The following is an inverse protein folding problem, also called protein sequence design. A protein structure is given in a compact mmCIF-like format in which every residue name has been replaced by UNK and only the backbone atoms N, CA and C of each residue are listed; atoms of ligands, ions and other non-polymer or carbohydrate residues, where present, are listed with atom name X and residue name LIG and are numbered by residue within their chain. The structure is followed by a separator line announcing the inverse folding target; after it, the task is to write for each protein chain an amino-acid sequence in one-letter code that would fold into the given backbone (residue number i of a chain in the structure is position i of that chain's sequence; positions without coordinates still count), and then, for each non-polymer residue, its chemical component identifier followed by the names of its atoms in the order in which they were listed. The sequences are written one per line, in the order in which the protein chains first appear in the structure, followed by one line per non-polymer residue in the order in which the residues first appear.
data_IF_775260824273
#
_entry.id   IF_775260824273
#
_cell.length_a   1.000
_cell.length_b   1.000
_cell.length_c   1.000
_cell.angle_alpha   90.00
_cell.angle_beta   90.00
_cell.angle_gamma   90.00
#
_symmetry.space_group_name_H-M   'P 1'
#
loop_
_entity.id
_entity.type
_entity.pdbx_description
1 polymer ?
#
# COMPACT_ATOMS: atom_id res chain seq x y z
N UNK A 1 -0.27 -18.83 -1.46
CA UNK A 1 -1.63 -19.20 -2.42
C UNK A 1 -1.64 -17.47 -3.60
N UNK A 2 -1.49 -16.62 -2.79
CA UNK A 2 -1.70 -15.20 -3.42
C UNK A 2 -0.96 -14.89 -4.55
N UNK A 3 0.11 -15.43 -4.49
CA UNK A 3 1.27 -14.72 -5.47
C UNK A 3 1.09 -15.38 -6.95
N UNK A 4 0.66 -16.97 -6.57
CA UNK A 4 0.38 -17.80 -8.40
C UNK A 4 -0.59 -17.27 -8.46
N UNK A 5 -1.39 -16.85 -7.75
CA UNK A 5 -3.04 -17.20 -8.38
C UNK A 5 -3.02 -15.68 -9.56
N UNK A 6 -1.54 -14.66 -9.99
CA UNK A 6 -1.93 -14.15 -10.99
C UNK A 6 -1.32 -14.40 -11.76
N UNK A 7 -1.06 -16.17 -12.53
CA UNK A 7 -1.14 -17.51 -13.42
C UNK A 7 -2.32 -17.29 -13.76
N UNK A 8 -3.10 -18.41 -12.81
CA UNK A 8 -4.64 -18.44 -12.98
C UNK A 8 -5.44 -16.88 -13.27
N UNK A 9 -5.11 -16.09 -13.11
CA UNK A 9 -6.07 -14.86 -13.50
C UNK A 9 -5.70 -14.01 -14.89
N UNK A 10 -4.31 -14.36 -15.08
CA UNK A 10 -3.80 -13.88 -16.85
C UNK A 10 -4.39 -15.18 -17.49
N UNK A 11 -3.96 -16.43 -17.38
CA UNK A 11 -4.92 -17.31 -18.39
C UNK A 11 -6.34 -17.34 -18.30
N UNK A 12 -7.01 -16.85 -17.33
CA UNK A 12 -8.18 -16.48 -17.34
C UNK A 12 -8.28 -15.20 -18.23
N UNK A 13 -7.88 -14.61 -18.38
CA UNK A 13 -7.87 -13.14 -19.37
C UNK A 13 -7.76 -13.46 -20.63
N UNK A 14 -6.77 -14.26 -21.46
CA UNK A 14 -6.63 -14.69 -22.09
C UNK A 14 -7.78 -15.57 -23.02
N UNK A 15 -8.27 -16.60 -21.70
CA UNK A 15 -9.67 -17.56 -22.20
C UNK A 15 -11.11 -16.76 -22.15
N UNK A 16 -11.17 -15.24 -21.68
CA UNK A 16 -12.60 -14.88 -21.89
C UNK A 16 -12.06 -13.38 -22.91
N UNK A 17 -10.72 -13.52 -22.96
CA UNK A 17 -10.57 -12.94 -25.11
C UNK A 17 -10.39 -13.51 -26.07
N UNK A 18 -10.51 -15.08 -26.03
CA UNK A 18 -10.16 -16.03 -26.89
C UNK A 18 -11.25 -17.04 -27.30
N UNK A 19 -12.43 -17.07 -26.46
CA UNK A 19 -13.36 -18.23 -25.82
C UNK A 19 -13.10 -19.07 -27.06
N UNK A 20 -13.64 -18.91 -28.37
CA UNK A 20 -13.90 -20.25 -29.39
C UNK A 20 -12.39 -20.78 -29.81
N UNK A 21 -11.10 -20.05 -30.39
CA UNK A 21 -10.31 -20.10 -30.55
C UNK A 21 -8.65 -20.61 -29.57
N UNK A 22 -9.36 -20.64 -28.56
CA UNK A 22 -8.41 -21.29 -26.86
C UNK A 22 -7.60 -22.29 -27.26
N UNK A 23 -8.47 -23.15 -27.69
CA UNK A 23 -7.26 -24.71 -28.68
C UNK A 23 -6.31 -24.81 -29.37
N UNK A 24 -6.26 -23.50 -30.50
CA UNK A 24 -5.35 -22.86 -31.53
C UNK A 24 -4.45 -22.54 -31.06
N UNK A 25 -4.79 -21.31 -29.97
CA UNK A 25 -4.11 -20.65 -29.27
C UNK A 25 -2.92 -21.10 -28.29
N UNK A 26 -3.63 -22.09 -27.44
CA UNK A 26 -2.52 -22.67 -26.98
C UNK A 26 -1.88 -24.10 -27.45
N UNK A 27 -2.54 -24.59 -28.85
CA UNK A 27 -1.35 -25.32 -30.05
C UNK A 27 0.24 -24.56 -30.23
N UNK A 28 0.19 -23.56 -30.24
CA UNK A 28 1.38 -22.48 -30.50
C UNK A 28 1.89 -21.63 -29.31
N UNK A 29 2.98 -22.07 -29.04
CA UNK A 29 3.52 -21.48 -28.33
C UNK A 29 3.89 -20.13 -28.04
N UNK A 30 4.47 -20.01 -29.39
CA UNK A 30 4.79 -18.39 -29.28
C UNK A 30 3.30 -17.44 -29.50
N UNK A 31 2.03 -18.20 -30.28
CA UNK A 31 1.16 -17.14 -29.98
C UNK A 31 0.31 -17.14 -28.47
N UNK A 32 0.33 -17.71 -27.85
CA UNK A 32 0.69 -17.85 -26.24
C UNK A 32 1.18 -16.75 -25.54
N UNK A 33 2.40 -17.36 -25.69
CA UNK A 33 3.77 -15.81 -25.47
C UNK A 33 3.30 -14.42 -25.44
N UNK A 34 2.85 -14.17 -26.94
CA UNK A 34 2.45 -12.82 -26.91
C UNK A 34 1.30 -12.54 -26.25
N UNK A 35 0.03 -13.51 -26.21
CA UNK A 35 -1.08 -13.32 -25.42
C UNK A 35 -0.95 -13.06 -24.04
N UNK A 36 -0.17 -13.72 -23.86
CA UNK A 36 0.27 -13.63 -22.05
C UNK A 36 0.92 -12.36 -21.78
N UNK A 37 1.95 -11.71 -22.82
CA UNK A 37 2.40 -10.24 -22.23
C UNK A 37 1.60 -9.18 -22.38
N UNK A 38 0.60 -9.00 -23.45
CA UNK A 38 -0.41 -8.67 -24.14
C UNK A 38 -1.16 -8.71 -22.42
N UNK A 39 -2.18 -9.61 -21.67
CA UNK A 39 -2.53 -9.63 -20.94
C UNK A 39 -1.68 -9.14 -19.26
N UNK A 40 -0.39 -9.65 -19.42
CA UNK A 40 0.24 -9.12 -18.47
C UNK A 40 0.15 -7.13 -18.57
N UNK A 41 1.10 -6.97 -19.82
CA UNK A 41 0.73 -5.47 -19.83
C UNK A 41 -0.92 -4.66 -19.70
N UNK A 42 -1.50 -5.24 -19.67
CA UNK A 42 -2.85 -4.13 -19.85
C UNK A 42 -3.14 -4.48 -18.31
N UNK A 43 -3.13 -5.43 -17.56
CA UNK A 43 -3.32 -5.78 -15.94
C UNK A 43 -2.09 -4.86 -15.17
N UNK A 44 -0.90 -4.66 -15.49
CA UNK A 44 0.14 -3.87 -14.62
C UNK A 44 0.06 -2.81 -14.95
N UNK A 45 -0.85 -1.63 -16.22
CA UNK A 45 -1.39 -0.72 -16.33
C UNK A 45 -2.47 -0.55 -15.59
N UNK A 46 -3.31 -1.26 -15.92
CA UNK A 46 -4.94 -1.14 -14.90
C UNK A 46 -4.40 -1.02 -13.37
N UNK A 47 -4.10 -1.47 -12.76
CA UNK A 47 -2.77 -1.57 -11.60
C UNK A 47 -2.50 -0.56 -11.22
N UNK A 48 -1.07 0.04 -11.74
CA UNK A 48 -0.64 1.29 -11.54
C UNK A 48 -1.51 2.21 -11.79
N UNK A 49 -2.18 2.30 -12.39
CA UNK A 49 -2.94 3.99 -12.19
C UNK A 49 -4.52 3.51 -11.25
N UNK A 50 -4.51 2.06 -10.88
CA UNK A 50 -5.78 2.08 -9.39
C UNK A 50 -5.25 2.55 -8.28
N UNK A 51 -3.27 1.90 -7.71
CA UNK A 51 -2.49 1.99 -7.28
C UNK A 51 -2.52 3.29 -7.02
N UNK A 52 -1.71 3.95 -8.20
CA UNK A 52 -1.29 5.28 -7.89
C UNK A 52 -2.78 6.27 -7.76
N UNK A 53 -4.08 6.16 -7.58
CA UNK A 53 -5.37 6.73 -7.25
C UNK A 53 -5.33 6.39 -5.49
N UNK A 54 -5.59 5.37 -5.43
CA UNK A 54 -5.58 4.88 -3.89
C UNK A 54 -4.23 5.76 -3.62
N UNK A 55 -3.42 5.59 -3.35
CA UNK A 55 -2.12 6.27 -3.08
C UNK A 55 -2.35 7.67 -2.97
N UNK A 56 -2.54 8.40 -4.27
CA UNK A 56 -2.70 9.67 -3.65
C UNK A 56 -4.27 10.26 -2.75
N UNK A 57 -5.41 9.40 -3.27
CA UNK A 57 -6.45 9.66 -2.28
C UNK A 57 -5.89 9.48 -0.73
N UNK A 58 -5.15 8.41 -0.43
CA UNK A 58 -4.76 8.32 1.22
C UNK A 58 -4.03 9.35 1.56
N UNK A 59 -2.78 9.98 0.70
CA UNK A 59 -2.16 10.88 1.10
C UNK A 59 -2.72 12.28 1.79
N UNK A 60 -4.21 12.66 0.55
CA UNK A 60 -4.91 13.70 0.77
C UNK A 60 -5.70 13.74 1.69
N UNK A 61 -6.43 12.44 2.04
CA UNK A 61 -7.08 12.04 3.38
C UNK A 61 -6.55 12.07 4.12
N UNK A 62 -5.30 11.40 4.83
CA UNK A 62 -4.55 11.76 5.58
C UNK A 62 -4.10 13.24 6.18
N UNK A 63 -3.56 13.69 5.07
CA UNK A 63 -3.48 14.99 5.02
C UNK A 63 -4.24 16.34 5.94
N UNK A 64 -5.34 16.05 5.23
CA UNK A 64 -6.66 17.24 5.72
C UNK A 64 -7.20 16.87 6.69
N UNK A 65 -7.48 15.29 7.07
CA UNK A 65 -7.18 14.79 8.66
C UNK A 65 -6.79 15.57 9.65
N UNK A 66 -5.74 15.16 9.90
CA UNK A 66 -4.39 16.06 10.07
C UNK A 66 -4.64 17.40 10.54
N UNK A 67 -4.57 18.32 9.05
CA UNK A 67 -4.83 19.63 9.79
C UNK A 67 -6.16 20.02 10.13
N UNK A 68 -7.27 19.20 10.22
CA UNK A 68 -8.26 19.51 10.51
C UNK A 68 -8.34 19.17 12.25
N UNK A 69 -7.64 18.10 12.84
CA UNK A 69 -7.48 17.66 14.04
C UNK A 69 -6.05 18.78 14.40
N UNK A 70 -5.19 19.35 13.71
CA UNK A 70 -4.36 20.63 14.07
C UNK A 70 -4.77 21.72 14.34
N UNK A 71 -5.74 21.87 13.94
CA UNK A 71 -6.31 23.08 14.02
C UNK A 71 -7.82 23.21 14.91
N UNK A 72 -8.74 22.14 15.39
CA UNK A 72 -9.14 21.84 16.05
C UNK A 72 -9.12 21.31 17.35
N UNK A 73 -7.73 20.70 17.69
CA UNK A 73 -7.65 19.89 18.85
C UNK A 73 -6.19 20.94 19.65
N UNK A 74 -5.25 20.37 18.38
CA UNK A 74 -4.06 21.28 18.82
C UNK A 74 -3.96 22.15 18.79
N UNK A 75 -3.83 23.54 17.91
CA UNK A 75 -3.77 24.12 18.42
C UNK A 75 -4.31 25.48 19.09
N UNK A 76 -5.79 25.22 20.03
CA UNK A 76 -6.27 25.40 21.02
C UNK A 76 -5.69 25.10 22.18
N UNK A 77 -5.61 23.56 21.97
CA UNK A 77 -4.66 23.02 23.15
C UNK A 77 -3.46 23.77 23.66
N UNK A 78 -2.50 23.94 22.26
CA UNK A 78 -1.19 24.25 22.16
C UNK A 78 -1.02 26.14 22.86
N UNK A 79 -2.11 26.74 22.60
CA UNK A 79 -2.15 28.07 22.70
C UNK A 79 -2.95 28.58 24.19
N UNK A 80 -4.03 27.52 24.56
CA UNK A 80 -4.76 28.41 25.52
C UNK A 80 -4.15 27.33 26.93
N UNK A 81 -3.56 26.70 26.83
CA UNK A 81 -3.17 25.24 28.08
C UNK A 81 -1.63 25.69 28.43
N UNK A 82 -1.60 25.43 27.26
CA UNK A 82 0.76 25.30 27.20
C UNK A 82 1.20 26.80 27.27
N UNK A 83 0.24 27.42 26.71
CA UNK A 83 0.52 29.02 26.57
C UNK A 83 1.87 29.31 25.47
N UNK A 84 2.77 27.69 24.86
CA UNK A 84 3.94 28.14 24.55
C UNK A 84 3.13 27.56 22.44
N UNK A 85 3.60 28.43 21.90
CA UNK A 85 3.48 27.96 20.78
C UNK A 85 4.92 27.52 19.48
N UNK A 86 5.33 26.43 20.30
CA UNK A 86 6.25 25.88 19.38
C UNK A 86 6.46 25.91 17.67
N UNK A 87 6.50 26.42 17.00
CA UNK A 87 6.44 26.34 15.63
C UNK A 87 6.83 25.12 14.98
N UNK A 88 8.49 24.85 15.36
CA UNK A 88 8.83 23.50 14.92
C UNK A 88 7.79 22.10 15.01
N UNK A 89 7.25 21.85 16.28
CA UNK A 89 6.57 20.43 16.32
C UNK A 89 5.11 20.52 15.60
N UNK A 90 4.71 21.73 15.62
CA UNK A 90 3.69 21.89 14.64
C UNK A 90 3.58 21.26 12.99
N UNK A 91 4.79 22.11 12.53
CA UNK A 91 5.58 22.16 11.10
C UNK A 91 6.04 20.41 10.80
N UNK A 92 6.51 19.90 12.01
CA UNK A 92 6.55 18.27 12.03
C UNK A 92 5.62 17.37 11.72
N UNK A 93 4.47 17.84 12.43
CA UNK A 93 3.55 17.13 13.13
C UNK A 93 2.56 17.39 11.44
N UNK A 94 2.60 18.21 10.81
CA UNK A 94 2.01 18.57 9.52
C UNK A 94 2.35 17.72 8.25
N UNK A 95 3.67 17.97 8.30
CA UNK A 95 4.57 16.96 7.16
C UNK A 95 5.54 15.72 7.34
N UNK A 96 5.86 15.19 8.50
CA UNK A 96 6.31 13.77 8.28
C UNK A 96 5.41 12.89 8.21
N UNK A 97 3.62 13.01 8.23
CA UNK A 97 2.56 12.21 8.11
C UNK A 97 2.90 11.65 6.41
N UNK A 98 2.58 12.82 5.75
CA UNK A 98 2.34 12.38 4.66
C UNK A 98 3.96 12.19 3.57
N UNK A 99 5.14 12.86 4.65
CA UNK A 99 6.48 12.22 3.78
C UNK A 99 6.45 10.89 4.24
N UNK A 100 5.96 10.25 5.05
CA UNK A 100 6.01 8.57 5.18
C UNK A 100 5.33 8.05 4.59
N UNK A 101 4.07 8.45 3.92
CA UNK A 101 3.40 7.84 3.22
C UNK A 101 3.64 7.91 1.70
N UNK A 102 4.49 8.81 1.54
CA UNK A 102 5.36 8.97 -0.22
C UNK A 102 6.43 8.07 0.44
N UNK A 103 7.40 7.82 1.37
CA UNK A 103 8.73 6.98 1.48
C UNK A 103 7.73 5.64 0.83
N UNK A 104 6.97 5.32 1.89
CA UNK A 104 6.33 3.70 1.42
C UNK A 104 5.59 3.31 0.13
N UNK A 105 5.22 4.67 -0.38
CA UNK A 105 4.84 4.85 -2.03
C UNK A 105 5.66 4.45 -2.64
N UNK A 106 7.16 4.93 -2.88
CA UNK A 106 8.25 4.75 -3.55
C UNK A 106 9.53 3.48 -3.07
N UNK A 107 8.92 3.23 -2.02
CA UNK A 107 9.59 1.72 -1.59
C UNK A 107 8.62 0.73 -2.26
N UNK A 108 7.43 1.03 -3.33
CA UNK A 108 6.88 -0.38 -3.93
C UNK A 108 7.72 -0.29 -5.02
N UNK A 109 7.73 -1.49 -5.10
CA UNK A 109 8.13 -2.46 -6.59
C UNK A 109 6.99 -2.68 -6.99
N UNK A 110 7.15 -2.21 -8.76
CA UNK A 110 5.94 -2.46 -9.84
C UNK A 110 6.08 -3.86 -10.48
N UNK A 111 5.32 -4.34 -10.99
CA UNK A 111 5.76 -5.68 -12.03
C UNK A 111 6.92 -4.96 -12.61
N UNK A 112 7.79 -5.67 -12.99
CA UNK A 112 8.73 -5.38 -14.24
C UNK A 112 8.92 -6.51 -15.51
N UNK A 113 9.91 -5.57 -16.36
CA UNK A 113 9.81 -7.12 -17.42
C UNK A 113 10.06 -8.50 -17.18
N UNK A 114 10.86 -8.45 -16.09
CA UNK A 114 11.48 -9.11 -15.88
C UNK A 114 10.35 -10.41 -14.76
N UNK A 115 9.30 -9.60 -14.48
CA UNK A 115 8.09 -10.39 -13.67
C UNK A 115 7.32 -10.92 -14.73
N UNK A 116 7.08 -10.34 -15.98
CA UNK A 116 6.54 -10.82 -17.36
C UNK A 116 6.87 -12.03 -17.70
N UNK A 117 8.66 -12.17 -17.96
CA UNK A 117 8.96 -13.02 -18.53
C UNK A 117 9.12 -14.43 -17.24
N UNK A 118 9.14 -14.00 -16.10
CA UNK A 118 8.73 -15.05 -14.92
C UNK A 118 6.77 -16.16 -15.16
N UNK A 119 6.30 -15.02 -15.68
CA UNK A 119 5.05 -15.29 -15.94
C UNK A 119 4.69 -16.25 -16.90
N UNK A 120 5.64 -15.76 -17.78
CA UNK A 120 5.47 -16.49 -19.09
C UNK A 120 5.91 -17.65 -19.11
N UNK A 121 7.43 -17.96 -18.37
CA UNK A 121 8.13 -19.19 -18.06
C UNK A 121 7.41 -20.54 -17.49
N UNK A 122 6.38 -19.80 -16.60
CA UNK A 122 5.21 -20.60 -15.54
C UNK A 122 4.33 -20.95 -16.29
N UNK A 123 3.77 -20.29 -17.03
CA UNK A 123 2.64 -20.57 -17.51
C UNK A 123 3.15 -21.51 -18.72
N UNK A 124 4.19 -21.37 -19.87
CA UNK A 124 4.16 -22.38 -20.66
C UNK A 124 4.95 -23.80 -19.98
N UNK A 125 5.43 -23.66 -19.03
CA UNK A 125 5.47 -24.59 -17.73
C UNK A 125 4.32 -25.44 -17.02
N UNK A 126 2.97 -24.87 -17.16
CA UNK A 126 1.54 -25.42 -17.23
C UNK A 126 1.52 -25.83 -18.03
N UNK A 127 1.27 -25.08 -18.99
CA UNK A 127 0.23 -25.93 -20.27
C UNK A 127 1.14 -27.00 -21.22
N UNK A 128 2.28 -27.02 -21.33
CA UNK A 128 3.14 -27.65 -21.97
C UNK A 128 4.44 -28.77 -21.81
N UNK A 129 4.84 -28.62 -20.16
CA UNK A 129 5.42 -29.49 -19.61
C UNK A 129 4.56 -30.47 -18.67
N UNK A 130 4.60 -31.77 -18.63
CA UNK A 130 4.48 -32.53 -17.53
C UNK A 130 5.18 -32.03 -16.25
N UNK A 131 4.14 -32.10 -15.34
CA UNK A 131 5.29 -31.91 -14.00
C UNK A 131 5.91 -32.43 -13.22
N UNK A 132 7.01 -32.61 -13.92
CA UNK A 132 8.09 -33.81 -13.36
C UNK A 132 8.30 -33.66 -11.82
N UNK A 133 8.09 -32.63 -10.60
CA UNK A 133 7.71 -33.17 -9.66
C UNK A 133 6.16 -31.87 -9.37
N UNK A 134 5.07 -32.42 -9.08
CA UNK A 134 3.76 -31.02 -8.78
C UNK A 134 4.38 -30.19 -8.41
N UNK A 135 3.48 -28.89 -8.98
CA UNK A 135 3.32 -27.38 -8.51
C UNK A 135 3.30 -27.43 -7.05
N UNK A 136 3.08 -28.82 -6.28
CA UNK A 136 2.93 -29.09 -4.49
C UNK A 136 3.51 -27.86 -3.41
N UNK A 137 3.00 -26.39 -3.89
CA UNK A 137 3.68 -25.48 -2.70
C UNK A 137 3.27 -25.77 -1.50
N UNK A 138 4.55 -26.61 -0.78
CA UNK A 138 3.84 -27.32 0.45
C UNK A 138 3.71 -26.28 1.14
N UNK A 139 2.35 -26.00 1.78
CA UNK A 139 1.46 -25.09 2.94
C UNK A 139 2.75 -25.11 3.66
N UNK A 140 3.29 -23.89 4.20
CA UNK A 140 4.32 -23.90 5.20
C UNK A 140 3.77 -24.13 6.68
N UNK A 141 3.98 -25.18 7.16
CA UNK A 141 3.36 -26.27 8.23
C UNK A 141 3.47 -25.15 9.11
N UNK A 142 2.76 -24.71 10.12
CA UNK A 142 2.48 -23.31 11.09
C UNK A 142 3.30 -24.56 11.87
N UNK A 143 4.57 -24.02 12.36
CA UNK A 143 5.15 -25.17 13.40
C UNK A 143 4.77 -24.65 14.83
N UNK A 144 4.05 -26.03 15.42
CA UNK A 144 3.75 -26.03 16.59
C UNK A 144 4.93 -25.33 17.42
N UNK A 145 5.15 -24.22 17.99
CA UNK A 145 5.99 -23.66 18.91
C UNK A 145 5.69 -23.96 20.14
N UNK A 146 6.82 -24.60 20.74
CA UNK A 146 7.23 -24.78 22.33
C UNK A 146 6.62 -23.82 23.03
N UNK A 147 5.94 -24.16 24.19
CA UNK A 147 5.76 -23.16 24.87
C UNK A 147 7.24 -21.88 25.36
N UNK A 148 7.86 -22.96 25.46
CA UNK A 148 9.40 -21.39 25.93
C UNK A 148 9.58 -20.90 24.70
N UNK A 149 9.38 -21.31 23.85
CA UNK A 149 9.44 -20.31 22.20
C UNK A 149 8.48 -19.41 22.25
N UNK A 150 7.08 -19.48 22.67
CA UNK A 150 6.51 -18.35 22.45
C UNK A 150 6.74 -17.37 23.45
N UNK A 151 7.47 -17.88 24.49
CA UNK A 151 7.52 -16.78 25.83
C UNK A 151 8.38 -16.49 25.51
N UNK A 152 9.47 -16.68 24.96
CA UNK A 152 11.02 -15.65 24.30
C UNK A 152 10.55 -14.84 23.28
N UNK A 153 9.62 -15.24 22.12
CA UNK A 153 9.24 -14.61 20.91
C UNK A 153 8.25 -13.45 21.67
N UNK A 154 7.56 -13.32 22.56
CA UNK A 154 6.65 -12.44 22.92
C UNK A 154 7.83 -11.09 23.95
N UNK A 155 8.60 -11.90 24.46
CA UNK A 155 9.57 -10.88 25.41
C UNK A 155 10.32 -10.19 23.86
N UNK A 156 10.58 -11.02 23.35
CA UNK A 156 11.39 -10.16 22.11
C UNK A 156 10.18 -8.93 21.55
N UNK A 157 9.17 -9.55 21.02
CA UNK A 157 8.07 -8.67 20.81
C UNK A 157 8.05 -7.46 21.88
N UNK A 158 7.88 -7.65 23.09
CA UNK A 158 7.87 -6.41 23.75
C UNK A 158 9.02 -5.86 24.03
N UNK A 159 10.24 -6.35 23.49
CA UNK A 159 11.00 -5.45 24.00
C UNK A 159 11.19 -4.39 22.81
N UNK A 160 10.48 -5.06 21.58
CA UNK A 160 10.50 -4.56 20.09
C UNK A 160 9.77 -3.51 20.66
N UNK A 161 8.44 -3.41 20.99
CA UNK A 161 7.71 -2.30 20.73
C UNK A 161 8.31 -1.25 22.40
N UNK A 162 8.53 -1.78 23.15
CA UNK A 162 9.15 -0.57 24.38
C UNK A 162 10.41 0.48 23.58
N UNK A 163 11.13 0.00 22.49
CA UNK A 163 12.35 0.45 21.92
C UNK A 163 11.56 1.42 21.16
N UNK A 164 10.86 0.74 19.86
CA UNK A 164 10.29 1.60 18.93
C UNK A 164 9.41 2.67 19.78
N UNK A 165 8.57 2.38 20.32
CA UNK A 165 7.90 3.86 21.09
C UNK A 165 8.48 4.20 21.77
N UNK A 166 9.48 4.10 22.67
CA UNK A 166 10.05 4.46 23.64
C UNK A 166 11.47 5.52 22.31
N UNK A 167 11.88 5.64 21.33
CA UNK A 167 12.89 5.95 20.60
C UNK A 167 11.99 7.42 20.02
N UNK A 168 10.55 6.85 19.93
CA UNK A 168 9.51 8.03 19.02
C UNK A 168 9.05 9.10 19.85
N UNK A 169 8.85 8.38 21.14
CA UNK A 169 8.92 9.20 22.72
C UNK A 169 9.86 10.03 22.68
N UNK A 170 10.84 9.62 22.80
CA UNK A 170 11.95 10.39 23.43
C UNK A 170 12.12 11.53 21.86
N UNK A 171 12.40 10.98 20.95
CA UNK A 171 12.66 12.29 19.45
C UNK A 171 11.19 13.31 19.86
N UNK A 172 9.80 13.06 19.98
CA UNK A 172 8.93 13.89 20.26
C UNK A 172 9.14 14.39 21.39
N UNK A 173 9.74 14.34 22.62
CA UNK A 173 10.32 15.34 24.09
C UNK A 173 11.41 15.94 23.43
N UNK A 174 12.49 15.85 22.69
CA UNK A 174 13.27 16.81 22.64
C UNK A 174 13.15 17.20 21.24
N UNK A 175 11.47 17.26 20.50
CA UNK A 175 11.30 18.33 19.80
C UNK A 175 10.40 19.29 20.55
N UNK A 176 9.91 19.12 21.84
CA UNK A 176 9.05 19.67 22.55
C UNK A 176 7.63 19.80 21.73
N UNK A 177 7.25 18.30 21.73
CA UNK A 177 5.84 18.38 21.79
C UNK A 177 4.94 18.17 22.55
N UNK A 178 3.82 18.75 22.75
CA UNK A 178 3.03 18.34 23.67
C UNK A 178 2.39 17.09 23.60
N UNK A 179 2.14 16.89 25.30
CA UNK A 179 1.46 15.69 25.08
C UNK A 179 0.62 15.46 24.44
N UNK A 180 -0.36 16.04 24.03
CA UNK A 180 -1.83 15.88 23.12
C UNK A 180 -1.45 15.49 21.64
N UNK A 181 -0.31 16.44 20.81
CA UNK A 181 -0.19 16.89 20.03
C UNK A 181 1.07 15.58 19.40
N UNK A 182 2.06 15.03 20.66
CA UNK A 182 2.51 13.89 20.81
C UNK A 182 1.48 12.14 20.30
N UNK A 183 0.59 12.35 21.40
CA UNK A 183 -0.27 11.11 21.32
C UNK A 183 -0.74 11.18 19.54
N UNK A 184 -1.50 12.22 19.46
CA UNK A 184 -1.72 12.48 17.93
C UNK A 184 -0.78 11.86 16.49
N UNK A 185 0.03 12.67 16.90
CA UNK A 185 1.40 12.18 15.78
C UNK A 185 1.68 10.68 15.96
N UNK A 186 1.63 10.08 17.22
CA UNK A 186 2.09 8.51 17.30
C UNK A 186 0.98 7.72 17.00
N UNK A 187 -0.20 8.05 16.92
CA UNK A 187 -1.78 7.65 15.91
C UNK A 187 -1.64 7.70 14.57
N UNK A 188 -1.18 8.71 13.97
CA UNK A 188 -1.19 9.24 12.96
C UNK A 188 -0.07 8.06 12.39
N UNK A 189 1.14 7.92 12.39
CA UNK A 189 2.24 7.55 12.25
C UNK A 189 1.66 5.79 12.16
N UNK A 190 1.24 5.56 13.24
CA UNK A 190 0.66 4.41 13.75
C UNK A 190 -0.45 3.64 12.37
N UNK A 191 -1.54 4.35 12.06
CA UNK A 191 -2.21 4.29 10.97
C UNK A 191 -2.04 4.59 9.50
N UNK A 192 -1.04 5.40 9.49
CA UNK A 192 -0.34 5.89 8.09
C UNK A 192 0.41 4.25 7.93
N UNK A 193 1.21 4.18 8.49
CA UNK A 193 2.29 3.08 8.48
C UNK A 193 1.29 1.54 8.17
N UNK A 194 0.50 1.23 8.36
CA UNK A 194 -0.72 0.54 8.42
C UNK A 194 -1.24 0.36 6.74
N UNK A 195 -2.23 1.66 6.81
CA UNK A 195 -2.21 1.92 5.22
C UNK A 195 -1.40 1.36 3.99
N UNK A 196 -0.24 2.18 4.27
CA UNK A 196 1.01 2.37 3.46
C UNK A 196 1.76 0.53 2.80
N UNK A 197 1.78 0.29 4.42
CA UNK A 197 1.93 -1.05 4.05
C UNK A 197 0.95 -2.41 3.31
N UNK A 198 -0.28 -1.69 3.87
CA UNK A 198 -1.78 -2.51 3.27
C UNK A 198 -1.43 -2.41 1.69
N UNK A 199 -1.65 -1.05 1.06
CA UNK A 199 -1.81 -1.03 -0.10
C UNK A 199 0.02 -1.55 -1.01
N UNK A 200 0.89 -1.66 -0.05
CA UNK A 200 2.02 -1.99 -0.36
C UNK A 200 1.87 -3.63 -1.07
N UNK A 201 0.96 -4.09 0.07
CA UNK A 201 0.95 -5.79 0.40
C UNK A 201 -0.64 -6.14 -1.54
N UNK A 202 -0.85 -4.91 -1.17
CA UNK A 202 -1.66 -5.14 -2.57
C UNK A 202 -1.34 -5.03 -3.86
N UNK A 203 0.03 -4.01 -4.04
CA UNK A 203 0.75 -3.86 -5.29
C UNK A 203 1.66 -5.19 -5.45
N UNK A 204 1.92 -5.95 -4.74
CA UNK A 204 3.16 -7.07 -4.24
C UNK A 204 2.11 -8.83 -4.60
N UNK A 205 0.97 -8.21 -4.73
CA UNK A 205 0.38 -9.73 -5.52
C UNK A 205 0.27 -9.53 -6.76
N UNK A 206 0.83 -8.62 -7.63
CA UNK A 206 1.09 -8.81 -8.36
C UNK A 206 2.73 -9.41 -9.34
N UNK A 207 3.64 -9.41 -8.21
CA UNK A 207 4.97 -9.63 -8.44
C UNK A 207 4.80 -11.06 -7.75
N UNK A 208 5.48 -12.03 -8.82
CA UNK A 208 5.99 -13.48 -8.68
C UNK A 208 7.70 -13.50 -8.47
N UNK A 209 8.44 -12.56 -8.56
CA UNK A 209 9.62 -12.46 -8.19
C UNK A 209 9.70 -12.79 -7.02
N UNK A 210 10.58 -13.41 -6.18
CA UNK A 210 10.96 -13.63 -4.59
C UNK A 210 11.85 -12.52 -4.23
N UNK A 211 11.16 -11.70 -3.52
CA UNK A 211 12.33 -10.46 -3.00
C UNK A 211 13.26 -11.27 -2.11
N UNK A 212 14.63 -11.15 -2.37
CA UNK A 212 15.57 -11.79 -1.44
C UNK A 212 15.75 -10.85 -0.33
N UNK A 213 15.34 -11.38 0.85
CA UNK A 213 15.03 -10.50 2.05
C UNK A 213 16.64 -9.62 2.67
N UNK A 214 16.55 -8.77 2.91
CA UNK A 214 18.23 -8.23 2.86
C UNK A 214 18.18 -8.29 4.81
N UNK A 215 19.03 -8.41 5.26
CA UNK A 215 19.05 -8.72 6.87
C UNK A 215 18.91 -7.10 7.33
N UNK A 216 19.03 -6.00 6.60
CA UNK A 216 18.58 -4.96 7.02
C UNK A 216 16.71 -4.52 6.68
N UNK A 217 16.31 -5.62 5.72
CA UNK A 217 14.43 -5.64 5.61
C UNK A 217 14.19 -5.99 6.58
N UNK A 218 14.63 -7.49 7.23
CA UNK A 218 14.28 -7.73 8.35
C UNK A 218 14.65 -7.27 9.90
N UNK A 219 15.19 -6.84 9.73
CA UNK A 219 15.36 -5.70 10.62
C UNK A 219 14.39 -4.66 10.92
N UNK A 220 14.16 -3.66 9.87
CA UNK A 220 13.20 -2.70 9.78
C UNK A 220 11.74 -3.67 9.92
N UNK A 221 11.71 -4.54 9.14
CA UNK A 221 10.45 -5.33 9.66
C UNK A 221 10.03 -5.59 11.06
N UNK A 222 11.04 -6.09 11.52
CA UNK A 222 11.33 -6.22 13.18
C UNK A 222 10.54 -5.73 14.19
N UNK A 223 11.21 -3.54 14.09
CA UNK A 223 10.87 -2.38 14.34
C UNK A 223 9.72 -2.21 13.99
N UNK A 224 9.29 -2.17 12.69
CA UNK A 224 7.93 -1.58 12.29
C UNK A 224 6.83 -2.25 12.40
N UNK A 225 6.67 -3.50 13.19
CA UNK A 225 5.68 -4.76 13.84
C UNK A 225 5.33 -3.84 14.59
N UNK A 226 5.67 -3.25 15.45
CA UNK A 226 4.47 -2.51 16.92
C UNK A 226 3.77 -1.97 16.85
N UNK A 227 4.08 -0.79 15.57
CA UNK A 227 3.81 0.33 14.96
C UNK A 227 2.31 -0.34 13.93
N UNK A 228 2.89 -1.35 13.31
CA UNK A 228 1.83 -1.71 12.17
C UNK A 228 0.76 -2.14 12.59
N UNK A 229 0.85 -2.98 13.95
CA UNK A 229 -0.11 -3.79 14.84
C UNK A 229 -1.06 -2.53 15.77
N UNK A 230 -0.39 -1.65 16.08
CA UNK A 230 -1.05 -0.08 16.84
C UNK A 230 -2.07 0.26 15.55
N UNK A 231 -1.17 0.30 14.13
CA UNK A 231 -1.89 1.22 13.51
C UNK A 231 -3.32 0.10 12.71
N UNK A 232 -2.96 -1.05 12.81
CA UNK A 232 -4.03 -2.36 12.26
C UNK A 232 -5.10 -2.21 13.59
N UNK A 233 -5.19 -2.52 14.46
CA UNK A 233 -6.00 -2.16 16.05
C UNK A 233 -6.97 -1.08 15.71
N UNK A 234 -6.14 -0.17 15.43
CA UNK A 234 -6.73 1.76 15.01
C UNK A 234 -7.53 1.31 14.28
N UNK A 235 -7.17 0.99 12.60
CA UNK A 235 -7.85 0.72 11.73
C UNK A 235 -9.28 0.04 11.77
N UNK A 236 -8.90 -1.32 12.03
CA UNK A 236 -10.27 -2.58 11.88
C UNK A 236 -10.86 -2.48 13.28
N UNK A 237 -10.46 -1.91 14.14
CA UNK A 237 -11.46 -2.49 15.69
C UNK A 237 -12.46 -0.71 15.97
N UNK A 238 -12.05 0.03 15.31
CA UNK A 238 -12.77 1.69 15.81
C UNK A 238 -14.09 2.15 14.80
N UNK A 239 -15.15 1.69 14.72
CA UNK A 239 -16.16 2.14 13.94
C UNK A 239 -16.00 3.47 13.43
N UNK A 240 -16.00 4.09 14.41
CA UNK A 240 -15.81 5.67 14.40
C UNK A 240 -14.83 6.27 14.10
N UNK A 241 -13.80 5.76 13.67
CA UNK A 241 -12.78 5.49 12.57
C UNK A 241 -13.10 5.16 11.01
N UNK A 242 -14.09 4.36 10.76
CA UNK A 242 -14.98 4.24 9.50
C UNK A 242 -15.46 5.11 9.55
N UNK A 243 -16.31 5.76 10.25
CA UNK A 243 -17.42 6.91 9.97
C UNK A 243 -16.60 8.04 9.92
N UNK A 244 -15.76 8.69 10.47
CA UNK A 244 -14.90 9.92 9.94
C UNK A 244 -14.05 9.60 8.70
N UNK A 245 -13.75 8.30 7.86
CA UNK A 245 -13.30 8.06 6.60
C UNK A 245 -14.45 8.54 5.70
N UNK A 246 -15.90 8.06 6.02
CA UNK A 246 -17.05 7.98 5.25
C UNK A 246 -17.27 9.63 4.81
N UNK A 247 -17.01 10.39 6.27
CA UNK A 247 -17.86 11.60 6.50
C UNK A 247 -16.71 12.51 5.42
N UNK A 248 -15.26 12.10 5.66
CA UNK A 248 -14.31 12.94 4.60
C UNK A 248 -13.92 12.47 3.51
N UNK A 249 -14.32 11.20 2.95
CA UNK A 249 -14.84 10.64 1.83
C UNK A 249 -14.93 11.44 0.97
N UNK A 250 -16.91 11.51 1.93
CA UNK A 250 -17.26 12.23 1.16
C UNK A 250 -17.41 13.79 1.24
N UNK A 251 -16.92 14.24 1.75
CA UNK A 251 -16.16 15.99 1.38
C UNK A 251 -15.28 15.99 0.54
N UNK A 252 -13.86 15.09 0.22
CA UNK A 252 -13.15 15.20 -0.37
C UNK A 252 -13.78 14.41 -1.95
N UNK A 253 -13.90 13.60 -2.12
CA UNK A 253 -14.43 12.33 -3.39
C UNK A 253 -14.95 13.19 -4.17
N UNK A 254 -16.27 13.80 -3.79
CA UNK A 254 -17.18 14.84 -4.17
C UNK A 254 -16.79 15.52 -5.05
N UNK A 255 -15.97 16.46 -4.46
CA UNK A 255 -15.32 17.71 -4.83
C UNK A 255 -14.32 17.48 -6.02
N UNK A 256 -13.44 16.45 -5.45
CA UNK A 256 -12.22 16.10 -6.42
C UNK A 256 -12.93 15.64 -7.76
N UNK A 257 -13.78 14.74 -7.75
CA UNK A 257 -14.57 14.20 -8.52
C UNK A 257 -14.99 15.02 -9.73
N UNK A 258 -15.87 16.03 -8.94
CA UNK A 258 -16.02 17.47 -10.17
C UNK A 258 -14.75 17.76 -10.74
N UNK A 259 -13.66 18.13 -9.69
CA UNK A 259 -12.25 18.90 -10.23
C UNK A 259 -11.70 18.12 -11.54
N UNK A 260 -11.81 17.07 -11.67
CA UNK A 260 -11.25 15.66 -12.32
C UNK A 260 -12.33 16.15 -13.91
N UNK A 261 -13.46 15.82 -13.90
CA UNK A 261 -14.77 16.18 -14.57
C UNK A 261 -14.50 17.47 -15.52
N UNK A 262 -14.08 18.74 -14.92
CA UNK A 262 -13.77 19.83 -15.41
C UNK A 262 -12.34 19.84 -16.03
N UNK A 263 -11.24 19.31 -15.48
CA UNK A 263 -10.24 18.94 -16.60
C UNK A 263 -10.32 18.32 -17.70
N UNK A 264 -11.17 17.13 -17.94
CA UNK A 264 -11.22 16.09 -18.72
C UNK A 264 -12.23 17.04 -19.58
N UNK A 265 -13.15 17.90 -19.56
CA UNK A 265 -13.52 18.70 -20.45
C UNK A 265 -12.75 19.90 -20.61
N UNK A 266 -11.65 20.36 -20.03
CA UNK A 266 -10.94 21.24 -20.79
C UNK A 266 -10.33 20.96 -21.70
N UNK A 267 -9.34 19.41 -20.98
CA UNK A 267 -8.70 18.77 -22.17
C UNK A 267 -9.39 18.60 -23.48
N UNK A 268 -10.74 18.27 -23.55
CA UNK A 268 -11.56 18.13 -24.66
C UNK A 268 -12.17 19.67 -25.64
N UNK A 269 -12.13 20.09 -24.69
CA UNK A 269 -12.27 21.62 -25.77
C UNK A 269 -11.06 22.32 -26.29
N UNK A 270 -10.05 21.54 -25.51
CA UNK A 270 -8.53 22.42 -26.15
C UNK A 270 -7.96 21.45 -27.42
N UNK A 271 -9.15 20.10 -27.09
CA UNK A 271 -8.74 19.29 -28.71
C UNK A 271 -9.36 19.62 -29.93
N UNK A 272 -10.71 20.02 -29.66
CA UNK A 272 -11.76 20.47 -30.37
C UNK A 272 -11.59 21.99 -31.09
N UNK A 273 -11.12 23.08 -30.46
CA UNK A 273 -10.38 24.34 -30.27
C UNK A 273 -8.65 24.16 -31.67
N UNK A 274 -8.01 22.96 -31.15
CA UNK A 274 -7.22 22.87 -32.17
C UNK A 274 -7.23 22.10 -33.26
N UNK A 275 -8.49 21.36 -33.34
CA UNK A 275 -8.89 20.73 -34.09
C UNK A 275 -9.54 21.91 -35.64
N UNK A 276 -10.24 22.84 -35.13
CA UNK A 276 -10.42 23.84 -36.64
C UNK A 276 -9.79 24.75 -36.48
N UNK A 277 -8.60 24.42 -36.07
CA UNK A 277 -7.44 25.60 -36.95
C UNK A 277 -6.52 24.61 -37.39
N UNK A 278 -7.26 23.43 -38.44
CA UNK A 278 -5.76 22.73 -38.92
C UNK A 278 -7.20 22.33 -40.09
#
# INVERSE_FOLDING_TARGET
MKRFSVLFVVLRDIFEESHDKFQSLAANPAVLEEKVREACEKRYKKARTKLRRSYIRTIIYIFITKMLLALVIEYPYDKYIIHSTHTLPLFINVLIPPFIMLLIAASIQLPSKKNTEKVVELIKKICYQEPEEGFLYKRRKSFKRSKVAQYVFNAMYFVAFLVTFGVVVLALNLLKFSFVSGAIFIFFISVISFFGVKLRREAKELVILDDRDSFMTVILDFFSLPVLRVGQWLSEKTPKINLFIFILDFIIEAPFKILIEVFEDWTSFQKEKKEEMY
#
